data_IF_139025059433
#
_entry.id   IF_139025059433
#
_cell.length_a   1.000
_cell.length_b   1.000
_cell.length_c   1.000
_cell.angle_alpha   90.00
_cell.angle_beta   90.00
_cell.angle_gamma   90.00
#
_symmetry.space_group_name_H-M   'P 1'
#
loop_
_entity.id
_entity.type
_entity.pdbx_description
1 polymer ?
#
# COMPACT_ATOMS: atom_id res chain seq x y z
N UNK A 1 -54.99 -16.58 -6.59
CA UNK A 1 -53.86 -17.77 -5.26
C UNK A 1 -52.60 -18.23 -6.01
N UNK A 2 -51.83 -16.74 -6.19
CA UNK A 2 -50.24 -17.68 -6.62
C UNK A 2 -48.94 -17.53 -5.76
N UNK A 3 -48.06 -18.82 -6.07
CA UNK A 3 -47.05 -19.03 -5.21
C UNK A 3 -45.90 -18.55 -5.46
N UNK A 4 -45.86 -17.88 -3.97
CA UNK A 4 -44.60 -17.19 -3.24
C UNK A 4 -43.26 -17.37 -3.86
N UNK A 5 -42.82 -17.16 -4.63
CA UNK A 5 -41.00 -17.36 -4.93
C UNK A 5 -40.41 -17.06 -3.67
N UNK A 6 -39.96 -18.42 -2.84
CA UNK A 6 -38.56 -18.16 -1.72
C UNK A 6 -37.72 -17.84 -2.66
N UNK A 7 -36.77 -16.46 -1.89
CA UNK A 7 -35.77 -16.08 -2.39
C UNK A 7 -34.69 -16.90 -0.98
N UNK A 8 -33.80 -17.28 -1.56
CA UNK A 8 -32.44 -17.64 -0.86
C UNK A 8 -31.64 -16.58 -0.21
N UNK A 9 -31.76 -16.48 1.26
CA UNK A 9 -30.85 -15.31 2.14
C UNK A 9 -29.56 -15.55 2.15
N UNK A 10 -28.58 -15.16 1.10
CA UNK A 10 -27.03 -14.82 1.45
C UNK A 10 -26.80 -14.35 3.02
N UNK A 11 -26.10 -15.41 3.28
CA UNK A 11 -25.70 -14.75 4.84
C UNK A 11 -24.29 -14.36 4.34
N UNK A 12 -24.16 -13.38 4.77
CA UNK A 12 -22.95 -12.49 4.83
C UNK A 12 -22.26 -12.59 6.26
N UNK A 13 -21.21 -13.84 6.09
CA UNK A 13 -20.49 -14.28 6.95
C UNK A 13 -19.24 -13.16 7.06
N UNK A 14 -19.70 -12.50 8.32
CA UNK A 14 -18.17 -11.09 9.04
C UNK A 14 -16.94 -12.41 9.38
N UNK A 15 -15.91 -11.80 8.46
CA UNK A 15 -14.76 -12.45 8.75
C UNK A 15 -14.22 -11.62 9.64
N UNK A 16 -13.65 -11.78 10.76
CA UNK A 16 -13.19 -11.41 12.30
C UNK A 16 -11.70 -11.77 11.97
N UNK A 17 -10.99 -10.77 11.26
CA UNK A 17 -9.80 -10.61 11.79
C UNK A 17 -9.01 -11.40 13.37
N UNK A 18 -8.42 -12.30 13.84
CA UNK A 18 -7.66 -12.38 14.62
C UNK A 18 -6.51 -12.20 14.44
N UNK A 19 -5.75 -11.29 14.69
CA UNK A 19 -4.34 -10.80 14.83
C UNK A 19 -3.31 -12.22 15.98
N UNK A 20 -2.95 -13.04 15.23
CA UNK A 20 -2.03 -13.57 16.29
C UNK A 20 -0.59 -13.19 16.17
N UNK A 21 -0.05 -12.71 17.13
CA UNK A 21 0.99 -12.27 17.52
C UNK A 21 2.59 -13.63 18.12
N UNK A 22 2.90 -13.79 17.17
CA UNK A 22 4.16 -14.71 17.48
C UNK A 22 5.11 -13.67 18.12
N UNK A 23 4.91 -14.43 19.29
CA UNK A 23 5.99 -14.13 20.37
C UNK A 23 7.42 -14.42 19.87
N UNK A 24 8.46 -13.64 19.17
CA UNK A 24 9.86 -13.85 19.16
C UNK A 24 10.32 -13.28 21.12
N UNK A 25 11.09 -14.16 21.32
CA UNK A 25 12.19 -13.47 22.47
C UNK A 25 13.44 -12.68 22.19
N UNK A 26 12.72 -11.43 22.52
CA UNK A 26 14.24 -10.60 22.77
C UNK A 26 13.19 -8.85 23.10
N UNK A 27 13.54 -8.94 24.43
CA UNK A 27 13.72 -7.10 25.08
C UNK A 27 12.46 -6.91 26.34
N UNK A 28 13.54 -6.86 27.28
CA UNK A 28 13.00 -7.34 28.85
C UNK A 28 12.70 -5.52 29.10
N UNK A 29 12.87 -4.56 28.28
CA UNK A 29 13.06 -3.13 28.54
C UNK A 29 11.63 -2.52 28.30
N UNK A 30 10.89 -2.70 27.31
CA UNK A 30 9.36 -1.62 26.74
C UNK A 30 7.83 -2.48 27.74
N UNK A 31 8.18 -3.08 28.56
CA UNK A 31 7.30 -3.74 29.40
C UNK A 31 7.19 -2.71 30.73
N UNK A 32 7.78 -1.92 31.08
CA UNK A 32 7.66 -1.03 31.86
C UNK A 32 7.11 0.23 31.74
N UNK A 33 6.91 0.68 30.78
CA UNK A 33 6.32 1.96 30.10
C UNK A 33 5.09 1.85 29.67
N UNK A 34 4.27 0.39 29.37
CA UNK A 34 2.88 0.40 29.14
C UNK A 34 2.12 0.34 30.77
N UNK A 35 2.55 0.06 31.81
CA UNK A 35 1.76 0.24 32.91
C UNK A 35 1.86 1.20 33.59
N UNK A 36 2.39 2.24 33.36
CA UNK A 36 2.05 3.79 34.11
C UNK A 36 0.61 4.51 33.18
N UNK A 37 0.28 3.79 31.99
CA UNK A 37 -0.97 4.51 31.42
C UNK A 37 -2.27 3.96 31.84
N UNK A 38 -2.24 3.49 32.79
CA UNK A 38 -3.82 2.80 33.28
C UNK A 38 -3.75 3.10 34.78
N UNK A 39 -3.10 3.78 35.34
CA UNK A 39 -3.53 4.85 36.66
C UNK A 39 -4.64 5.87 36.63
N UNK A 40 -5.81 5.55 36.77
CA UNK A 40 -6.77 6.36 37.02
C UNK A 40 -6.15 6.80 38.82
N UNK A 41 -6.47 8.16 38.48
CA UNK A 41 -6.60 9.28 40.13
C UNK A 41 -6.76 8.05 40.98
N UNK A 42 -5.16 7.96 41.43
CA UNK A 42 -4.51 7.93 43.09
C UNK A 42 -4.54 8.86 43.62
N UNK A 43 -4.72 9.39 44.65
CA UNK A 43 -3.95 10.26 45.56
C UNK A 43 -3.25 9.20 46.73
N UNK A 44 -2.06 9.60 46.37
CA UNK A 44 -1.00 9.85 47.30
C UNK A 44 -1.35 10.65 48.26
N UNK A 45 -1.46 10.22 49.75
CA UNK A 45 -1.14 11.27 50.78
C UNK A 45 0.18 10.74 51.53
N UNK A 46 0.49 11.90 51.34
CA UNK A 46 2.13 11.58 52.29
C UNK A 46 1.86 12.94 53.34
N UNK A 47 1.67 12.14 54.73
CA UNK A 47 1.98 12.79 55.46
C UNK A 47 3.29 13.04 56.00
N UNK A 48 3.79 14.68 56.08
CA UNK A 48 5.25 15.49 56.28
C UNK A 48 4.63 16.38 56.70
N UNK A 49 5.29 16.93 58.05
CA UNK A 49 5.00 18.24 58.55
C UNK A 49 5.82 19.19 57.63
N UNK A 50 5.33 20.09 57.15
CA UNK A 50 5.41 21.43 56.63
C UNK A 50 6.26 21.54 54.95
N UNK A 51 5.43 22.70 54.66
CA UNK A 51 5.21 23.06 52.93
C UNK A 51 4.15 22.04 52.26
N UNK A 52 3.46 22.53 52.00
CA UNK A 52 2.63 22.44 50.80
C UNK A 52 2.63 22.90 49.66
N UNK A 53 4.14 22.04 48.91
CA UNK A 53 3.65 22.27 47.29
C UNK A 53 2.77 21.02 47.00
N UNK A 54 1.94 21.60 46.55
CA UNK A 54 0.81 20.65 45.79
C UNK A 54 1.66 20.38 44.42
N UNK A 55 2.27 19.04 44.35
CA UNK A 55 2.69 18.47 42.80
C UNK A 55 1.21 18.65 42.17
N UNK A 56 1.10 19.21 40.99
CA UNK A 56 0.50 19.39 40.19
C UNK A 56 0.83 17.85 39.43
N UNK A 57 -0.07 16.70 39.95
CA UNK A 57 0.20 14.96 39.20
C UNK A 57 -0.16 15.51 37.49
N UNK A 58 -1.06 16.41 37.08
CA UNK A 58 -1.41 16.66 35.98
C UNK A 58 -0.19 17.60 35.21
N UNK A 59 0.45 18.06 35.62
CA UNK A 59 1.88 19.01 35.12
C UNK A 59 3.18 18.06 35.03
N UNK A 60 2.68 17.08 36.31
CA UNK A 60 3.93 15.56 35.64
C UNK A 60 3.71 14.98 34.69
N UNK A 61 2.37 14.34 34.48
CA UNK A 61 2.13 13.76 33.57
C UNK A 61 1.76 14.52 32.43
N UNK A 62 1.85 15.54 31.89
CA UNK A 62 1.70 16.87 30.88
C UNK A 62 3.43 16.58 30.17
N UNK A 63 4.18 16.95 31.02
CA UNK A 63 6.02 16.37 31.13
C UNK A 63 6.44 15.57 30.66
N UNK A 64 5.90 14.69 31.24
CA UNK A 64 6.39 12.96 30.99
C UNK A 64 5.86 12.78 29.54
N UNK A 65 4.54 13.08 29.40
CA UNK A 65 4.40 12.67 27.56
C UNK A 65 4.96 13.30 26.91
N UNK A 66 5.21 14.65 27.12
CA UNK A 66 6.03 15.28 26.05
C UNK A 66 7.25 14.85 26.13
N UNK A 67 8.07 14.15 27.19
CA UNK A 67 9.44 13.86 27.14
C UNK A 67 9.11 12.67 26.71
N UNK A 68 8.29 11.72 26.43
CA UNK A 68 8.19 10.48 25.96
C UNK A 68 7.93 10.94 24.07
N UNK A 69 7.42 12.14 23.74
CA UNK A 69 6.77 12.45 22.63
C UNK A 69 8.16 12.50 21.98
N UNK A 70 9.54 13.61 22.87
CA UNK A 70 10.43 13.77 22.28
C UNK A 70 11.33 12.93 21.95
N UNK A 71 11.31 11.84 22.86
CA UNK A 71 12.22 10.72 22.82
C UNK A 71 11.66 10.09 21.51
N UNK A 72 10.31 9.87 21.18
CA UNK A 72 9.74 9.14 20.31
C UNK A 72 10.18 9.36 19.01
N UNK A 73 10.17 10.89 18.73
CA UNK A 73 10.57 11.85 17.80
C UNK A 73 12.18 12.21 17.50
N UNK A 74 12.86 11.70 18.97
CA UNK A 74 14.30 11.52 18.28
C UNK A 74 14.78 10.69 18.05
N UNK A 75 14.19 9.27 18.47
CA UNK A 75 14.40 7.89 17.93
C UNK A 75 14.68 8.11 16.74
N UNK A 76 14.94 8.31 15.86
CA UNK A 76 14.84 8.61 14.06
C UNK A 76 15.48 6.78 13.51
N UNK A 77 14.42 6.08 13.50
CA UNK A 77 14.38 4.50 13.02
C UNK A 77 16.12 4.51 12.33
N UNK A 78 16.58 3.56 12.65
CA UNK A 78 18.62 3.59 12.24
C UNK A 78 18.16 3.49 10.93
N UNK A 79 18.37 4.16 9.65
CA UNK A 79 18.26 3.93 8.44
C UNK A 79 18.81 2.17 8.08
N UNK A 80 17.83 1.55 7.41
CA UNK A 80 18.47 0.46 7.22
C UNK A 80 18.52 0.23 5.53
N UNK A 81 19.73 -0.22 5.29
CA UNK A 81 20.22 -0.46 4.31
C UNK A 81 20.39 -1.76 3.75
N UNK A 82 20.33 -2.18 2.43
CA UNK A 82 20.63 -3.80 2.66
C UNK A 82 21.78 -4.34 2.02
N UNK A 83 22.87 -3.20 1.32
CA UNK A 83 24.28 -3.12 0.86
C UNK A 83 24.74 -2.10 1.20
N UNK A 84 25.70 -1.88 1.23
CA UNK A 84 26.83 -0.34 1.63
C UNK A 84 26.58 -0.08 0.29
N UNK A 85 26.08 -0.57 -1.02
CA UNK A 85 26.07 0.35 -2.39
C UNK A 85 24.87 0.85 -1.93
N UNK A 86 23.67 0.41 -1.71
CA UNK A 86 22.36 1.66 -1.35
C UNK A 86 22.45 2.12 -0.48
N UNK A 87 23.23 2.27 0.63
CA UNK A 87 23.82 3.01 1.92
C UNK A 87 24.13 4.32 0.74
N UNK A 88 25.55 4.49 0.08
CA UNK A 88 26.12 4.96 -1.07
C UNK A 88 25.34 5.58 -1.93
N UNK A 89 24.00 4.67 -2.97
CA UNK A 89 23.49 5.57 -3.61
C UNK A 89 22.31 6.43 -3.24
N UNK A 90 21.87 6.10 -1.72
CA UNK A 90 20.83 7.09 -0.72
C UNK A 90 21.52 8.44 -0.89
N UNK A 91 23.04 8.39 -0.02
CA UNK A 91 23.83 9.72 0.01
C UNK A 91 24.23 10.18 -1.20
N UNK A 92 24.69 9.63 -2.05
CA UNK A 92 24.04 10.69 -3.46
C UNK A 92 23.12 10.76 -3.63
N UNK A 93 21.98 10.51 -4.17
CA UNK A 93 20.62 10.94 -4.54
C UNK A 93 20.33 12.31 -3.56
N UNK A 94 20.46 11.71 -2.23
CA UNK A 94 20.46 13.06 -1.24
C UNK A 94 21.20 14.30 -1.45
N UNK A 95 22.44 14.20 -1.26
CA UNK A 95 22.93 15.21 -1.80
C UNK A 95 23.31 15.78 -3.36
N UNK A 96 22.45 15.29 -3.97
CA UNK A 96 21.82 15.76 -5.93
C UNK A 96 20.50 16.36 -5.11
N UNK A 97 19.49 16.26 -4.16
CA UNK A 97 18.29 16.57 -4.16
C UNK A 97 18.71 17.70 -3.65
N UNK A 98 19.38 18.06 -2.52
CA UNK A 98 19.90 19.16 -1.47
C UNK A 98 20.61 20.08 -2.33
N UNK A 99 21.08 20.05 -3.61
CA UNK A 99 22.05 20.90 -4.71
C UNK A 99 20.63 20.94 -5.41
N UNK A 100 19.47 20.85 -5.81
CA UNK A 100 18.60 21.17 -6.64
C UNK A 100 17.85 22.00 -6.71
N UNK A 101 17.99 23.41 -6.73
CA UNK A 101 16.66 24.50 -6.21
C UNK A 101 16.23 24.90 -7.63
N UNK A 102 15.62 23.51 -8.05
CA UNK A 102 14.26 23.58 -9.07
C UNK A 102 12.98 23.19 -8.14
N UNK A 103 11.79 23.17 -8.38
CA UNK A 103 10.47 22.50 -7.96
C UNK A 103 10.88 20.97 -8.00
N UNK A 104 11.28 20.26 -7.01
CA UNK A 104 11.43 19.00 -6.75
C UNK A 104 10.42 17.98 -5.85
N UNK A 105 10.23 16.92 -5.64
CA UNK A 105 9.88 15.99 -5.08
C UNK A 105 10.99 14.68 -4.03
N UNK A 106 11.34 14.84 -2.94
CA UNK A 106 12.01 14.12 -1.94
C UNK A 106 11.44 13.00 -1.90
N UNK A 107 11.54 11.89 -1.38
CA UNK A 107 11.16 10.76 -0.96
C UNK A 107 12.46 9.95 -0.25
N UNK A 108 11.81 9.85 1.27
CA UNK A 108 12.92 9.45 1.98
C UNK A 108 11.86 7.95 2.17
N UNK A 109 12.51 6.58 1.50
CA UNK A 109 11.97 5.42 2.18
C UNK A 109 12.09 5.05 3.92
N UNK A 110 13.15 5.21 4.36
CA UNK A 110 13.63 5.01 5.67
C UNK A 110 12.30 5.77 6.66
N UNK A 111 12.14 7.39 6.23
CA UNK A 111 11.25 7.41 6.99
C UNK A 111 10.30 7.96 6.84
N UNK A 112 9.79 7.15 5.46
CA UNK A 112 8.39 6.85 4.71
C UNK A 112 7.92 8.36 5.03
N UNK A 113 8.45 9.36 4.28
CA UNK A 113 8.08 10.50 4.30
C UNK A 113 8.14 11.16 3.00
N UNK A 114 7.55 12.00 2.28
CA UNK A 114 7.93 13.16 0.98
C UNK A 114 8.03 14.54 1.58
N UNK A 115 8.72 15.08 0.70
CA UNK A 115 8.94 16.24 0.22
C UNK A 115 8.57 16.87 -0.99
N UNK A 116 7.62 18.23 -1.17
CA UNK A 116 7.94 19.16 -2.72
C UNK A 116 8.49 20.02 -2.21
N UNK A 117 9.85 20.48 -2.55
CA UNK A 117 10.51 21.59 -2.12
C UNK A 117 10.79 22.46 -3.12
N UNK A 118 10.83 23.65 -3.23
CA UNK A 118 11.36 24.65 -4.27
C UNK A 118 12.38 25.49 -3.51
N UNK A 119 13.32 25.60 -4.15
CA UNK A 119 14.36 26.59 -3.44
C UNK A 119 14.62 25.54 -1.94
N UNK A 120 14.76 26.79 -1.09
CA UNK A 120 14.95 26.50 0.40
C UNK A 120 13.65 25.95 1.08
N UNK A 121 12.55 26.29 0.62
CA UNK A 121 11.28 26.32 0.94
C UNK A 121 10.60 25.06 0.77
N UNK A 122 9.74 23.97 1.92
CA UNK A 122 9.02 22.81 2.01
C UNK A 122 7.42 23.34 1.48
N UNK A 123 7.28 22.95 0.20
CA UNK A 123 5.65 23.22 -0.04
C UNK A 123 5.05 22.28 0.40
N UNK A 124 5.00 21.16 0.75
CA UNK A 124 4.26 19.74 1.16
C UNK A 124 5.28 19.59 2.03
N UNK A 125 5.08 18.27 3.11
CA UNK A 125 5.40 17.08 4.05
C UNK A 125 4.27 16.08 3.92
N UNK A 126 4.16 15.25 3.54
CA UNK A 126 3.43 14.04 3.25
C UNK A 126 4.09 12.36 3.80
N UNK A 127 3.29 12.18 4.79
CA UNK A 127 3.48 10.44 4.96
C UNK A 127 3.25 9.83 4.01
N UNK A 128 4.28 8.73 3.65
CA UNK A 128 4.21 7.49 2.16
C UNK A 128 3.85 6.53 2.92
N UNK A 129 3.34 5.53 1.86
CA UNK A 129 3.28 3.87 2.16
C UNK A 129 4.57 3.28 0.99
N UNK A 130 5.70 2.16 1.36
CA UNK A 130 6.83 2.22 0.34
C UNK A 130 6.63 0.84 0.30
N UNK A 131 7.69 0.10 -0.92
CA UNK A 131 7.78 -1.23 -0.80
C UNK A 131 7.76 -1.80 0.66
N UNK A 132 7.13 -3.39 0.42
CA UNK A 132 7.60 -4.26 1.40
C UNK A 132 8.88 -5.14 1.25
N UNK A 133 9.92 -4.91 0.56
CA UNK A 133 10.88 -5.12 0.16
C UNK A 133 10.81 -7.09 0.07
N UNK A 134 9.70 -7.45 -0.13
CA UNK A 134 9.36 -9.21 0.08
C UNK A 134 9.74 -9.38 -1.41
N UNK A 135 10.10 -10.83 -1.79
CA UNK A 135 9.92 -11.20 -2.73
C UNK A 135 8.91 -12.86 -2.86
N UNK A 136 7.82 -12.41 -4.06
CA UNK A 136 6.33 -13.72 -4.34
C UNK A 136 8.13 -14.39 -5.43
N UNK A 137 7.53 -15.70 -4.91
CA UNK A 137 8.18 -17.21 -5.91
C UNK A 137 6.37 -17.57 -5.91
N UNK A 138 6.49 -18.03 -6.98
CA UNK A 138 5.33 -18.84 -8.03
C UNK A 138 5.63 -19.72 -8.93
N UNK A 139 5.23 -20.85 -9.11
CA UNK A 139 5.35 -21.52 -10.73
C UNK A 139 6.73 -21.54 -10.99
N UNK A 140 8.05 -21.04 -10.68
CA UNK A 140 9.04 -21.13 -10.90
C UNK A 140 9.33 -19.29 -11.35
N UNK A 141 8.41 -18.73 -11.26
CA UNK A 141 8.38 -17.27 -11.28
C UNK A 141 8.78 -16.30 -9.85
N UNK A 142 10.09 -15.32 -10.18
CA UNK A 142 10.07 -14.79 -8.82
C UNK A 142 9.41 -13.07 -9.41
N UNK A 143 9.07 -12.62 -8.45
CA UNK A 143 9.22 -10.89 -8.42
C UNK A 143 9.57 -10.23 -6.87
N UNK A 144 10.34 -9.26 -7.31
CA UNK A 144 10.84 -8.59 -6.03
C UNK A 144 9.77 -7.28 -5.89
N UNK A 145 9.06 -6.86 -5.02
CA UNK A 145 8.95 -5.84 -4.48
C UNK A 145 9.62 -4.60 -4.03
N UNK A 146 10.29 -3.70 -4.71
CA UNK A 146 11.03 -2.97 -4.58
C UNK A 146 10.73 -1.44 -4.94
N UNK A 147 10.38 -0.51 -4.17
CA UNK A 147 10.70 0.80 -4.74
C UNK A 147 12.23 1.36 -4.82
N UNK A 148 12.23 1.50 -6.42
CA UNK A 148 13.82 1.91 -6.76
C UNK A 148 14.29 3.10 -6.35
N UNK A 149 15.53 3.09 -5.65
CA UNK A 149 15.89 4.54 -5.32
C UNK A 149 16.71 5.28 -6.43
N UNK A 150 16.72 6.23 -6.68
CA UNK A 150 17.16 7.01 -7.88
C UNK A 150 16.89 8.49 -7.72
N UNK A 151 16.85 8.87 -9.29
CA UNK A 151 16.38 10.27 -9.89
C UNK A 151 15.23 9.66 -10.89
N UNK A 152 14.23 10.26 -10.88
CA UNK A 152 13.02 9.76 -11.64
C UNK A 152 12.40 11.18 -12.36
N UNK A 153 12.01 11.34 -13.09
CA UNK A 153 10.65 12.73 -13.55
C UNK A 153 9.22 12.15 -13.78
N UNK A 154 8.92 13.09 -13.45
CA UNK A 154 7.07 12.93 -13.56
C UNK A 154 7.03 13.12 -15.02
N UNK A 155 6.37 11.99 -15.69
CA UNK A 155 6.15 11.68 -17.08
C UNK A 155 4.59 11.93 -17.70
N UNK A 156 4.01 11.44 -16.71
CA UNK A 156 2.53 11.99 -16.55
C UNK A 156 1.58 11.95 -15.44
N UNK A 157 0.25 12.23 -15.73
CA UNK A 157 -0.39 12.73 -14.72
C UNK A 157 -2.01 12.07 -14.97
N UNK A 158 -2.49 11.70 -14.04
CA UNK A 158 -3.83 11.47 -14.28
C UNK A 158 -5.17 11.17 -13.21
N UNK A 159 -6.04 12.00 -13.43
CA UNK A 159 -7.14 11.66 -12.67
C UNK A 159 -7.85 10.36 -13.01
N UNK A 160 -8.57 9.85 -12.00
CA UNK A 160 -9.65 8.51 -11.72
C UNK A 160 -8.48 7.63 -12.75
N UNK A 161 -7.50 7.33 -12.14
CA UNK A 161 -6.31 6.24 -12.69
C UNK A 161 -7.30 5.05 -12.58
N UNK A 162 -7.07 4.14 -13.65
CA UNK A 162 -7.41 2.66 -13.34
C UNK A 162 -6.47 1.88 -13.42
N UNK A 163 -6.05 0.81 -11.99
CA UNK A 163 -5.16 0.08 -12.66
C UNK A 163 -5.04 -1.16 -13.08
N UNK A 164 -4.05 -1.40 -14.00
CA UNK A 164 -4.31 -2.73 -14.58
C UNK A 164 -2.67 -4.05 -14.57
N UNK A 165 -3.64 -4.84 -13.61
CA UNK A 165 -2.95 -5.69 -12.10
C UNK A 165 -1.52 -6.44 -12.96
N UNK A 166 -0.84 -6.50 -12.78
CA UNK A 166 0.86 -6.86 -13.41
C UNK A 166 0.50 -8.71 -12.87
N UNK A 167 1.25 -9.22 -13.98
CA UNK A 167 1.28 -11.06 -13.79
C UNK A 167 1.17 -11.41 -12.19
N UNK A 168 2.34 -10.64 -11.55
CA UNK A 168 2.41 -10.96 -9.61
C UNK A 168 1.50 -10.84 -8.68
N UNK A 169 0.32 -9.74 -9.53
CA UNK A 169 -1.06 -10.11 -8.51
C UNK A 169 -1.95 -11.07 -8.43
N UNK A 170 -1.84 -11.83 -10.00
CA UNK A 170 -2.46 -12.86 -9.79
C UNK A 170 -2.23 -14.12 -9.50
N UNK A 171 -0.69 -13.94 -9.16
CA UNK A 171 0.28 -14.94 -8.87
C UNK A 171 0.35 -15.35 -7.37
N UNK A 172 0.15 -13.60 -6.76
CA UNK A 172 -0.44 -13.53 -5.15
C UNK A 172 -1.64 -14.25 -5.17
N UNK A 173 -3.03 -13.93 -5.68
CA UNK A 173 -4.05 -13.92 -5.47
C UNK A 173 -3.92 -15.77 -5.50
N UNK A 174 -3.43 -16.30 -6.92
CA UNK A 174 -3.15 -17.83 -7.23
C UNK A 174 -2.39 -18.16 -5.94
N UNK A 175 -1.52 -18.14 -4.93
CA UNK A 175 -0.87 -18.60 -4.24
C UNK A 175 -1.25 -18.72 -2.82
N UNK A 176 -2.49 -17.52 -2.34
CA UNK A 176 -3.16 -17.37 -1.53
C UNK A 176 -4.44 -18.54 -1.18
N UNK A 177 -5.12 -18.56 -2.60
CA UNK A 177 -5.86 -19.54 -3.05
C UNK A 177 -5.78 -21.00 -3.39
N UNK A 178 -4.23 -20.96 -3.27
CA UNK A 178 -3.75 -22.94 -3.82
C UNK A 178 -4.63 -23.17 -5.34
N UNK A 179 -4.39 -22.03 -6.27
CA UNK A 179 -4.89 -22.05 -7.45
C UNK A 179 -3.62 -22.40 -8.31
N UNK A 180 -3.87 -22.73 -9.69
CA UNK A 180 -3.13 -23.01 -10.54
C UNK A 180 -3.18 -21.40 -11.30
N UNK A 181 -1.86 -20.65 -11.69
CA UNK A 181 -2.37 -19.68 -12.33
C UNK A 181 -1.68 -20.41 -14.10
N UNK A 182 -2.68 -19.68 -14.87
CA UNK A 182 -2.52 -19.55 -16.55
C UNK A 182 -3.11 -18.39 -16.86
N UNK A 183 -2.33 -17.99 -18.38
CA UNK A 183 -2.67 -16.95 -18.94
C UNK A 183 -4.08 -17.18 -19.87
N UNK A 184 -4.84 -16.27 -20.40
CA UNK A 184 -6.37 -16.55 -21.06
C UNK A 184 -5.40 -16.46 -22.69
N UNK A 185 -6.00 -17.26 -23.32
CA UNK A 185 -5.81 -16.99 -24.82
C UNK A 185 -7.41 -17.08 -25.11
N UNK A 186 -7.60 -15.85 -25.55
CA UNK A 186 -9.10 -15.71 -26.51
C UNK A 186 -9.31 -16.75 -27.42
N UNK A 187 -10.38 -17.71 -27.46
CA UNK A 187 -10.83 -18.43 -27.95
C UNK A 187 -10.37 -19.74 -28.10
N UNK A 188 -8.93 -19.92 -27.42
CA UNK A 188 -8.45 -21.47 -27.31
C UNK A 188 -8.39 -22.09 -25.87
N UNK A 189 -8.36 -20.91 -25.33
CA UNK A 189 -8.68 -21.83 -23.44
C UNK A 189 -10.38 -22.78 -23.32
N UNK A 190 -9.43 -23.58 -23.49
CA UNK A 190 -10.82 -24.90 -23.37
C UNK A 190 -10.60 -25.27 -21.53
N UNK A 191 -12.21 -25.37 -21.62
CA UNK A 191 -12.24 -25.28 -19.69
C UNK A 191 -12.46 -27.26 -19.74
N UNK A 192 -12.45 -27.82 -18.81
CA UNK A 192 -12.80 -29.06 -18.59
C UNK A 192 -14.08 -29.65 -18.67
N UNK A 193 -15.30 -28.62 -19.21
CA UNK A 193 -16.41 -29.14 -19.63
C UNK A 193 -16.75 -28.92 -21.26
N UNK A 194 -15.50 -28.40 -21.62
CA UNK A 194 -15.74 -28.22 -23.08
C UNK A 194 -16.09 -26.69 -23.57
N UNK A 195 -16.77 -25.92 -22.77
CA UNK A 195 -16.84 -24.12 -22.93
C UNK A 195 -15.47 -23.77 -23.22
N UNK A 196 -15.04 -22.51 -23.75
CA UNK A 196 -13.87 -21.79 -24.46
C UNK A 196 -14.34 -20.33 -23.76
N UNK A 197 -12.93 -20.19 -22.99
CA UNK A 197 -12.90 -18.80 -22.85
C UNK A 197 -12.56 -17.87 -24.35
N UNK A 198 -13.24 -16.49 -24.15
CA UNK A 198 -13.06 -16.04 -25.03
C UNK A 198 -13.36 -14.09 -24.82
N UNK A 199 -12.73 -13.39 -26.04
CA UNK A 199 -13.26 -12.23 -25.72
C UNK A 199 -13.79 -11.36 -26.55
N UNK A 200 -15.75 -10.17 -26.04
CA UNK A 200 -16.22 -9.91 -26.81
C UNK A 200 -16.65 -8.54 -26.56
N UNK A 201 -16.37 -7.69 -27.38
CA UNK A 201 -16.41 -6.23 -26.68
C UNK A 201 -15.66 -5.47 -26.08
N UNK A 202 -14.20 -5.85 -25.87
CA UNK A 202 -13.21 -5.88 -24.44
C UNK A 202 -13.93 -6.64 -23.10
N UNK A 203 -14.80 -7.26 -23.67
CA UNK A 203 -14.80 -8.14 -22.22
C UNK A 203 -14.73 -10.07 -22.19
N UNK A 204 -14.62 -10.45 -21.41
CA UNK A 204 -13.93 -11.98 -21.31
C UNK A 204 -15.69 -12.76 -21.32
N UNK A 205 -15.66 -13.82 -21.89
CA UNK A 205 -16.70 -14.32 -21.88
C UNK A 205 -16.63 -15.87 -22.21
N UNK A 206 -17.24 -16.70 -21.66
CA UNK A 206 -17.40 -18.05 -22.02
C UNK A 206 -18.13 -18.85 -23.31
N UNK A 207 -17.59 -19.08 -24.48
CA UNK A 207 -18.37 -19.64 -25.56
C UNK A 207 -18.87 -21.38 -25.00
N UNK A 208 -20.43 -21.09 -25.05
CA UNK A 208 -20.70 -22.93 -24.74
C UNK A 208 -20.11 -23.77 -25.93
N UNK A 209 -19.62 -24.81 -25.75
CA UNK A 209 -18.72 -25.75 -26.85
C UNK A 209 -20.16 -26.31 -28.37
N UNK A 210 -21.26 -26.30 -27.64
CA UNK A 210 -21.95 -27.15 -28.38
C UNK A 210 -22.83 -26.16 -29.05
N UNK A 211 -23.55 -24.97 -28.34
CA UNK A 211 -24.68 -24.04 -28.86
C UNK A 211 -23.61 -22.92 -29.66
N UNK A 212 -22.46 -22.90 -29.34
CA UNK A 212 -22.18 -21.69 -29.98
C UNK A 212 -22.44 -20.57 -28.92
N UNK A 213 -23.53 -20.20 -28.14
CA UNK A 213 -23.79 -19.37 -27.00
C UNK A 213 -22.59 -18.22 -26.33
N UNK A 214 -22.41 -17.12 -26.68
CA UNK A 214 -21.48 -16.71 -25.71
C UNK A 214 -22.18 -16.06 -24.71
N UNK A 215 -21.22 -16.24 -22.83
CA UNK A 215 -21.87 -15.55 -21.92
C UNK A 215 -20.91 -14.34 -21.58
N UNK A 216 -21.55 -13.38 -20.99
CA UNK A 216 -19.86 -12.56 -20.69
C UNK A 216 -19.94 -12.97 -18.78
N UNK A 217 -18.43 -12.94 -18.47
CA UNK A 217 -18.08 -12.96 -17.22
C UNK A 217 -18.33 -11.40 -16.65
N UNK A 218 -18.62 -11.33 -14.93
CA UNK A 218 -18.80 -10.33 -14.50
C UNK A 218 -16.95 -9.66 -14.63
N UNK A 219 -17.12 -7.85 -14.60
CA UNK A 219 -15.60 -7.75 -14.97
C UNK A 219 -14.99 -7.23 -13.52
N UNK A 220 -15.53 -7.58 -12.42
CA UNK A 220 -15.29 -7.06 -11.03
C UNK A 220 -14.98 -8.57 -10.15
N UNK A 221 -14.82 -9.82 -10.75
CA UNK A 221 -14.75 -10.55 -10.23
C UNK A 221 -13.30 -11.75 -11.11
N UNK A 222 -12.62 -12.56 -10.07
CA UNK A 222 -11.08 -13.03 -11.25
C UNK A 222 -11.91 -14.43 -11.86
N UNK A 223 -11.49 -14.78 -12.64
CA UNK A 223 -11.46 -15.39 -13.72
C UNK A 223 -10.99 -16.92 -13.38
N UNK A 224 -11.97 -17.65 -12.87
CA UNK A 224 -11.56 -19.20 -12.02
C UNK A 224 -12.68 -19.61 -12.62
N UNK A 225 -11.39 -20.98 -13.27
CA UNK A 225 -12.48 -22.00 -13.61
C UNK A 225 -11.61 -23.42 -13.24
N UNK A 226 -12.02 -24.42 -12.61
CA UNK A 226 -11.54 -25.85 -12.85
C UNK A 226 -9.81 -25.44 -11.86
N UNK A 227 -10.20 -24.78 -10.77
CA UNK A 227 -9.38 -24.98 -9.81
C UNK A 227 -8.00 -23.75 -10.43
N UNK A 228 -7.94 -22.83 -11.41
CA UNK A 228 -7.06 -22.36 -12.33
C UNK A 228 -7.75 -20.94 -12.29
N UNK A 229 -6.87 -20.15 -11.74
CA UNK A 229 -7.06 -18.47 -11.74
C UNK A 229 -6.62 -18.22 -13.24
N UNK A 230 -7.69 -17.48 -14.16
CA UNK A 230 -7.10 -17.16 -15.89
C UNK A 230 -6.77 -15.45 -15.39
N UNK A 231 -5.44 -15.34 -16.12
CA UNK A 231 -5.01 -14.13 -16.57
C UNK A 231 -5.81 -13.47 -17.75
N UNK A 232 -7.41 -12.45 -17.63
CA UNK A 232 -7.34 -11.94 -18.82
C UNK A 232 -6.57 -11.29 -19.59
N UNK A 233 -6.54 -11.00 -20.98
CA UNK A 233 -5.86 -10.10 -21.93
C UNK A 233 -6.02 -8.72 -21.11
N UNK A 234 -4.67 -7.88 -21.17
CA UNK A 234 -4.14 -6.39 -21.54
C UNK A 234 -5.10 -6.01 -22.55
N UNK A 235 -6.02 -5.01 -22.08
CA UNK A 235 -6.73 -4.23 -22.92
C UNK A 235 -8.35 -4.64 -22.51
N UNK A 236 -8.50 -5.91 -21.86
CA UNK A 236 -10.29 -6.08 -21.25
C UNK A 236 -10.35 -5.94 -20.33
N UNK A 237 -11.61 -5.02 -20.08
CA UNK A 237 -12.32 -4.82 -18.76
C UNK A 237 -12.28 -5.77 -17.73
N UNK A 238 -12.27 -7.28 -17.69
CA UNK A 238 -11.85 -8.12 -16.45
C UNK A 238 -10.16 -8.13 -16.02
N UNK A 239 -9.39 -6.68 -16.94
CA UNK A 239 -7.76 -6.50 -16.13
C UNK A 239 -8.22 -5.17 -15.60
N UNK A 240 -9.12 -4.57 -15.68
CA UNK A 240 -9.04 -3.14 -14.90
C UNK A 240 -9.54 -2.59 -13.53
N UNK A 241 -9.08 -2.76 -12.59
CA UNK A 241 -9.38 -2.42 -11.43
C UNK A 241 -9.61 -0.69 -10.92
N UNK A 242 -10.95 -0.31 -10.79
CA UNK A 242 -11.06 1.43 -10.59
C UNK A 242 -10.97 1.37 -9.36
N UNK A 243 -10.13 2.59 -8.70
CA UNK A 243 -10.36 2.82 -7.16
C UNK A 243 -9.27 2.68 -6.45
N UNK A 244 -8.24 1.60 -6.93
CA UNK A 244 -7.24 0.87 -6.19
C UNK A 244 -5.81 2.03 -6.23
N UNK A 245 -5.67 2.62 -6.89
CA UNK A 245 -4.61 4.10 -7.51
C UNK A 245 -5.42 5.23 -6.78
N UNK A 246 -6.11 5.32 -6.09
CA UNK A 246 -6.81 6.83 -5.59
C UNK A 246 -7.64 7.63 -6.60
N UNK A 247 -7.78 8.48 -6.63
CA UNK A 247 -8.63 9.54 -7.31
C UNK A 247 -7.28 10.08 -8.43
N UNK A 248 -5.84 10.72 -7.78
CA UNK A 248 -4.58 10.82 -8.65
C UNK A 248 -3.63 10.06 -8.55
N UNK A 249 -3.08 10.35 -9.95
CA UNK A 249 -1.79 9.60 -9.88
C UNK A 249 -0.26 10.31 -10.59
N UNK A 250 0.51 10.14 -10.20
CA UNK A 250 1.63 11.02 -11.27
C UNK A 250 2.61 9.53 -11.62
N UNK A 251 2.75 9.52 -13.21
CA UNK A 251 3.70 8.60 -13.16
C UNK A 251 5.11 8.66 -13.16
N UNK A 252 6.07 8.22 -12.81
CA UNK A 252 7.48 8.55 -12.79
C UNK A 252 8.32 7.69 -14.08
N UNK A 253 7.55 6.79 -14.61
CA UNK A 253 8.26 5.29 -15.77
C UNK A 253 8.17 4.43 -15.11
N UNK A 254 8.21 3.74 -16.31
CA UNK A 254 8.51 1.80 -15.60
C UNK A 254 7.90 0.86 -15.16
N UNK A 255 6.32 1.77 -14.81
CA UNK A 255 5.49 1.28 -13.96
C UNK A 255 5.41 1.68 -12.62
N UNK A 256 6.52 2.62 -12.02
CA UNK A 256 6.51 3.35 -10.74
C UNK A 256 5.65 4.43 -10.31
N UNK A 257 4.59 4.73 -9.53
CA UNK A 257 3.51 5.17 -9.73
C UNK A 257 4.07 5.98 -8.24
N UNK A 258 3.46 7.87 -8.28
CA UNK A 258 2.74 7.89 -7.35
C UNK A 258 1.43 8.12 -7.13
N UNK A 259 0.79 7.42 -5.93
CA UNK A 259 -0.77 7.72 -6.35
C UNK A 259 -1.27 7.27 -4.71
N UNK A 260 -2.95 7.73 -5.32
CA UNK A 260 -3.68 7.19 -4.01
C UNK A 260 -4.19 6.35 -3.32
N UNK A 261 -4.98 6.40 -2.10
CA UNK A 261 -5.42 4.62 -1.72
C UNK A 261 -6.26 4.63 -1.16
N UNK A 262 -7.37 3.71 -1.97
CA UNK A 262 -8.46 3.63 -0.31
C UNK A 262 -7.98 3.20 0.82
N UNK A 263 -7.23 2.12 1.09
CA UNK A 263 -6.11 1.64 2.10
C UNK A 263 -5.52 2.83 3.00
N UNK A 264 -6.01 3.94 3.75
CA UNK A 264 -5.63 4.74 4.53
C UNK A 264 -4.52 4.46 5.80
N UNK A 265 -4.46 3.23 6.17
CA UNK A 265 -4.04 2.38 7.41
C UNK A 265 -3.14 2.20 6.76
N UNK A 266 -2.64 1.54 5.23
CA UNK A 266 -1.07 1.27 4.99
C UNK A 266 -0.16 2.73 5.08
N UNK A 267 -0.64 3.90 4.88
CA UNK A 267 0.44 5.00 5.19
C UNK A 267 1.14 5.11 6.16
N UNK A 268 2.81 5.31 6.14
CA UNK A 268 2.99 5.16 6.94
C UNK A 268 4.17 3.79 7.31
N UNK A 269 3.49 3.04 6.27
CA UNK A 269 4.48 1.37 6.46
C UNK A 269 4.55 0.85 5.00
N UNK A 270 5.22 -0.71 5.46
CA UNK A 270 5.86 -1.08 4.03
C UNK A 270 4.95 -1.59 3.58
N UNK A 271 4.17 -1.21 2.76
CA UNK A 271 2.67 -2.19 2.14
C UNK A 271 2.37 -1.73 0.53
N UNK A 272 3.64 -2.08 -0.30
CA UNK A 272 3.49 -2.17 -1.13
C UNK A 272 4.71 -3.25 -2.17
N UNK A 273 4.05 -3.20 -3.79
CA UNK A 273 4.60 -3.58 -5.06
C UNK A 273 5.94 -3.03 -4.99
N UNK A 274 6.16 -1.53 -4.65
CA UNK A 274 7.40 -0.31 -5.75
C UNK A 274 6.45 0.86 -5.65
N UNK A 275 5.01 0.87 -5.87
CA UNK A 275 4.75 2.15 -5.81
C UNK A 275 4.62 2.64 -4.81
N UNK A 276 4.65 4.32 -4.49
CA UNK A 276 5.01 5.09 -3.19
C UNK A 276 2.98 5.26 -3.41
N UNK A 277 2.06 5.46 -2.37
CA UNK A 277 0.99 5.35 -1.61
C UNK A 277 1.15 6.85 -1.19
N UNK A 278 0.00 7.43 -1.46
CA UNK A 278 0.22 8.94 -0.60
C UNK A 278 -1.85 8.97 0.10
N UNK A 279 -1.87 9.83 1.05
CA UNK A 279 -3.31 10.28 1.58
C UNK A 279 -4.11 10.92 -0.05
N UNK A 280 -5.15 10.69 0.16
CA UNK A 280 -5.92 11.74 -1.09
C UNK A 280 -5.66 13.04 -1.33
N UNK A 281 -5.58 13.77 0.20
CA UNK A 281 -5.31 15.24 -0.01
C UNK A 281 -4.05 15.02 -0.68
N UNK A 282 -2.84 14.96 -0.19
CA UNK A 282 -1.49 14.91 -0.29
C UNK A 282 -1.18 15.04 -2.07
N UNK A 283 -1.80 13.27 -2.50
CA UNK A 283 -1.30 13.25 -3.85
C UNK A 283 -2.55 14.54 -5.06
N UNK A 284 -3.42 14.85 -4.06
CA UNK A 284 -4.16 15.40 -4.91
C UNK A 284 -3.35 17.17 -5.02
N UNK A 285 -2.82 17.51 -4.23
CA UNK A 285 -1.67 18.56 -4.11
C UNK A 285 -0.83 18.52 -5.16
N UNK A 286 -0.36 17.39 -4.91
CA UNK A 286 1.04 16.86 -5.83
C UNK A 286 0.64 16.92 -7.29
N UNK A 287 -1.01 16.49 -7.36
CA UNK A 287 -1.50 16.59 -8.93
C UNK A 287 -1.87 17.85 -8.81
N UNK A 288 -1.79 18.85 -8.56
CA UNK A 288 -2.41 19.92 -8.80
C UNK A 288 -1.20 20.59 -9.04
N UNK A 289 0.14 20.93 -8.39
CA UNK A 289 1.17 21.53 -8.23
C UNK A 289 2.58 20.93 -8.73
N UNK A 290 2.75 20.00 -8.64
CA UNK A 290 3.92 19.13 -9.78
C UNK A 290 3.54 19.29 -11.06
N UNK A 291 4.55 19.81 -11.65
CA UNK A 291 4.44 19.47 -13.16
C UNK A 291 4.80 18.42 -13.62
N UNK A 292 4.31 18.21 -15.20
CA UNK A 292 5.27 16.75 -15.63
C UNK A 292 6.73 17.53 -16.07
N UNK A 293 7.83 16.81 -15.90
CA UNK A 293 8.92 16.96 -15.89
C UNK A 293 9.85 17.38 -14.90
N UNK A 294 8.86 17.45 -13.23
CA UNK A 294 9.66 17.23 -11.92
C UNK A 294 10.37 16.27 -11.86
N UNK A 295 11.64 16.78 -11.20
CA UNK A 295 12.16 15.69 -10.67
C UNK A 295 12.00 14.67 -9.54
N UNK A 296 12.08 13.43 -9.05
CA UNK A 296 11.57 12.73 -7.66
C UNK A 296 13.16 12.23 -7.38
N UNK A 297 13.22 12.35 -6.38
CA UNK A 297 14.65 11.84 -5.81
C UNK A 297 14.03 10.89 -4.64
N UNK A 298 14.70 9.47 -4.72
CA UNK A 298 13.95 8.85 -4.09
C UNK A 298 15.12 7.85 -3.69
N UNK A 299 15.25 8.22 -1.98
CA UNK A 299 16.57 7.33 -1.74
C UNK A 299 15.98 6.92 -0.32
#
# INVERSE_FOLDING_TARGET
MGPRRHRPEVAVRAVTWTVRAVAGAAAPALFALVAVASLGTAQVRVDAADTTKVIDASAIAASVRSSADSIVRSAQPVATYRSRADSVTSVRIRVAAEHDNDLRVIVSLNDRELWAIMGPDTLLTAPIAASTDETLEYAGKSWRFETPRGVRTVIDKKENPVWIPPEWHYAEVAQEHGLKLAAMIPGKTVLSDGRVLDVRDDQVGVVDGKSGEFAYLPTDEEVIFDGTLFIPPIGTLNRRIAGELGRHMLDTGNGFLLHGTPDKASIGTAATHGCIRLRDDDIAWLYDMIPVGTRVYIY
#
